data_IF_917517311440
#
_entry.id   IF_917517311440
#
_cell.length_a   1.000
_cell.length_b   1.000
_cell.length_c   1.000
_cell.angle_alpha   90.00
_cell.angle_beta   90.00
_cell.angle_gamma   90.00
#
_symmetry.space_group_name_H-M   'P 1'
#
loop_
_entity.id
_entity.type
_entity.pdbx_description
1 polymer ?
#
# COMPACT_ATOMS: atom_id res chain seq x y z
N UNK A 1 16.75 22.02 41.78
CA UNK A 1 18.13 21.30 41.26
C UNK A 1 17.89 19.91 41.59
N UNK A 2 16.83 19.59 42.74
CA UNK A 2 16.17 17.70 42.56
C UNK A 2 15.07 17.55 42.28
N UNK A 3 14.19 16.55 42.47
CA UNK A 3 13.29 15.76 42.41
C UNK A 3 12.19 16.89 42.06
N UNK A 4 11.16 16.65 41.77
CA UNK A 4 9.86 17.07 42.35
C UNK A 4 8.71 16.07 41.86
N UNK A 5 8.10 15.89 43.33
CA UNK A 5 6.83 15.00 43.46
C UNK A 5 5.48 15.44 43.85
N UNK A 6 4.18 15.50 43.07
CA UNK A 6 3.47 16.11 43.66
C UNK A 6 2.31 15.27 43.55
N UNK A 7 1.68 14.75 44.79
CA UNK A 7 0.92 13.71 45.10
C UNK A 7 -0.34 14.61 45.36
N UNK A 8 -1.46 14.60 45.13
CA UNK A 8 -3.09 14.89 45.60
C UNK A 8 -4.21 13.89 45.49
N UNK A 9 -5.06 13.86 46.46
CA UNK A 9 -6.32 12.77 46.63
C UNK A 9 -6.92 12.65 45.30
N UNK A 10 -7.07 13.74 44.80
CA UNK A 10 -8.24 14.79 43.97
C UNK A 10 -7.13 15.34 42.63
N UNK A 11 -7.22 16.64 42.12
CA UNK A 11 -6.73 16.91 41.25
C UNK A 11 -5.13 17.44 41.75
N UNK A 12 -4.13 17.58 41.31
CA UNK A 12 -2.89 18.29 41.24
C UNK A 12 -3.17 19.52 39.93
N UNK A 13 -2.93 20.77 40.20
CA UNK A 13 -3.17 21.52 39.57
C UNK A 13 -1.46 22.16 39.94
N UNK A 14 -0.75 22.74 38.83
CA UNK A 14 0.54 23.62 38.84
C UNK A 14 0.65 24.53 38.02
N UNK A 15 1.46 25.52 38.22
CA UNK A 15 2.46 26.13 37.08
C UNK A 15 2.89 25.66 36.58
N UNK A 16 4.35 26.41 35.89
CA UNK A 16 5.40 25.84 35.29
C UNK A 16 6.06 24.80 36.02
N UNK A 17 6.50 24.01 35.98
CA UNK A 17 7.32 22.68 36.53
C UNK A 17 9.08 22.98 35.49
N UNK A 18 10.15 23.23 36.40
CA UNK A 18 11.01 22.90 35.90
C UNK A 18 12.01 22.30 37.22
N UNK A 19 12.40 21.23 36.78
CA UNK A 19 13.17 19.95 37.73
C UNK A 19 14.87 19.74 36.88
N UNK A 20 15.57 19.74 38.43
CA UNK A 20 17.05 19.64 37.66
C UNK A 20 17.09 17.94 37.95
N UNK A 21 16.30 17.56 38.49
CA UNK A 21 15.71 15.92 38.22
C UNK A 21 14.87 15.44 37.55
N UNK A 22 13.70 14.56 38.50
CA UNK A 22 12.91 14.00 37.69
C UNK A 22 11.66 14.60 37.75
N UNK A 23 10.58 14.66 37.57
CA UNK A 23 9.25 15.07 37.87
C UNK A 23 8.15 14.29 38.04
N UNK A 24 7.32 13.46 39.24
CA UNK A 24 6.51 12.58 39.47
C UNK A 24 4.93 13.41 40.09
N UNK A 25 4.07 13.22 38.98
CA UNK A 25 2.83 13.87 38.89
C UNK A 25 2.13 12.79 39.84
N UNK A 26 0.97 12.73 40.52
CA UNK A 26 0.05 11.68 41.09
C UNK A 26 -1.18 12.47 41.44
N UNK A 27 -2.09 12.51 40.72
CA UNK A 27 -3.59 12.79 40.83
C UNK A 27 -4.81 11.38 40.98
N UNK A 28 -5.28 11.79 41.52
CA UNK A 28 -6.53 10.53 42.69
C UNK A 28 -6.42 9.26 41.47
N UNK A 29 -6.00 8.54 42.18
CA UNK A 29 -6.64 6.52 41.84
C UNK A 29 -7.82 6.82 41.52
N UNK A 30 -8.95 7.13 41.81
CA UNK A 30 -10.70 6.47 42.04
C UNK A 30 -11.10 7.35 40.97
N UNK A 31 -10.35 7.48 39.52
CA UNK A 31 -11.23 7.60 38.45
C UNK A 31 -11.40 9.01 38.10
N UNK A 32 -11.37 10.09 39.38
CA UNK A 32 -11.75 11.58 39.17
C UNK A 32 -10.47 12.48 38.93
N UNK A 33 -9.53 12.24 39.50
CA UNK A 33 -8.30 12.95 40.19
C UNK A 33 -7.53 13.58 38.69
N UNK A 34 -7.38 14.95 38.28
CA UNK A 34 -6.48 15.20 37.34
C UNK A 34 -5.54 16.08 37.41
N UNK A 35 -5.15 15.91 36.46
CA UNK A 35 -3.15 16.32 36.42
C UNK A 35 -3.89 17.81 35.56
N UNK A 36 -3.73 18.72 36.10
CA UNK A 36 -3.44 19.80 34.83
C UNK A 36 -2.10 21.05 35.62
N UNK A 37 -1.23 21.15 34.49
CA UNK A 37 -0.02 21.84 34.11
C UNK A 37 -0.15 22.60 33.43
N UNK A 38 1.00 24.02 33.62
CA UNK A 38 1.94 24.34 32.74
C UNK A 38 3.21 23.93 31.80
N UNK A 39 3.77 24.43 31.61
CA UNK A 39 5.15 22.85 30.76
C UNK A 39 5.63 22.76 31.49
N UNK A 40 6.12 21.52 31.59
CA UNK A 40 6.78 20.63 32.74
C UNK A 40 8.41 20.17 32.03
N UNK A 41 9.56 20.46 32.55
CA UNK A 41 10.74 20.57 32.43
C UNK A 41 11.62 20.07 33.18
N UNK A 42 12.31 18.66 32.74
CA UNK A 42 13.19 17.90 34.08
C UNK A 42 14.54 17.63 33.24
N UNK A 43 15.47 17.25 33.77
CA UNK A 43 16.42 16.78 33.72
C UNK A 43 16.93 15.30 33.16
N UNK A 44 15.82 14.80 34.10
CA UNK A 44 15.17 13.31 34.61
C UNK A 44 13.97 12.68 33.95
N UNK A 45 13.40 12.18 34.47
CA UNK A 45 12.32 11.21 34.28
C UNK A 45 10.62 12.87 34.15
N UNK A 46 9.96 12.06 33.56
CA UNK A 46 8.30 13.02 34.00
C UNK A 46 7.61 11.96 33.89
N UNK A 47 7.27 11.05 34.94
CA UNK A 47 6.08 10.49 34.98
C UNK A 47 4.50 11.41 35.52
N UNK A 48 3.88 10.90 34.95
CA UNK A 48 2.15 11.73 35.16
C UNK A 48 1.24 10.63 35.02
N UNK A 49 0.52 10.60 36.53
CA UNK A 49 -0.83 9.92 36.64
C UNK A 49 -1.55 10.06 36.95
N UNK A 50 -2.86 9.84 36.57
CA UNK A 50 -4.25 10.58 36.30
C UNK A 50 -5.36 9.63 36.32
N UNK A 51 -5.89 9.61 37.72
CA UNK A 51 -7.11 8.50 37.45
C UNK A 51 -8.33 9.39 36.73
N UNK A 52 -8.33 11.08 36.39
CA UNK A 52 -9.10 10.95 35.51
C UNK A 52 -7.97 11.99 34.25
N UNK A 53 -7.76 12.62 33.72
CA UNK A 53 -7.45 13.16 32.58
C UNK A 53 -6.26 14.21 32.70
N UNK A 54 -5.47 14.32 31.91
CA UNK A 54 -3.68 14.77 32.02
C UNK A 54 -4.07 16.13 31.61
N UNK A 55 -3.81 17.66 31.42
CA UNK A 55 -3.87 18.32 30.72
C UNK A 55 -2.13 19.16 30.81
N UNK A 56 -1.76 19.53 29.94
CA UNK A 56 -0.24 19.83 30.04
C UNK A 56 -0.04 21.05 28.81
N UNK A 57 0.86 21.81 29.22
CA UNK A 57 1.27 23.13 28.03
C UNK A 57 2.37 22.41 27.28
N UNK A 58 3.10 22.02 27.99
CA UNK A 58 4.39 20.56 27.57
C UNK A 58 4.99 20.38 28.28
N UNK A 59 5.93 18.98 27.68
CA UNK A 59 6.09 18.23 28.18
C UNK A 59 7.69 18.05 27.62
N UNK A 60 8.84 18.63 28.37
CA UNK A 60 10.69 18.32 28.03
C UNK A 60 11.09 17.44 28.85
N UNK A 61 11.55 16.09 28.89
CA UNK A 61 11.98 15.52 29.36
C UNK A 61 13.66 14.97 29.03
N UNK A 62 14.64 15.08 29.58
CA UNK A 62 16.26 14.50 29.07
C UNK A 62 16.02 13.50 29.17
N UNK A 63 15.28 12.61 29.62
CA UNK A 63 15.41 11.47 29.53
C UNK A 63 14.20 10.01 28.88
N UNK A 64 13.05 9.58 30.14
CA UNK A 64 11.40 9.16 29.37
C UNK A 64 10.87 10.47 30.05
N UNK A 65 9.83 10.08 28.66
CA UNK A 65 8.33 10.98 29.49
C UNK A 65 7.06 9.59 29.63
N UNK A 66 6.84 9.34 30.44
CA UNK A 66 5.12 8.13 31.23
C UNK A 66 3.93 9.36 31.38
N UNK A 67 2.69 9.14 30.52
CA UNK A 67 1.69 9.28 30.62
C UNK A 67 0.58 8.85 30.78
N UNK A 68 0.30 8.69 32.39
CA UNK A 68 -1.04 7.93 31.65
C UNK A 68 -2.63 8.51 32.80
N UNK A 69 -3.61 8.11 32.30
CA UNK A 69 -4.52 9.03 32.32
C UNK A 69 -5.40 7.53 32.33
N UNK A 70 -6.91 7.47 32.77
CA UNK A 70 -7.61 7.35 32.71
C UNK A 70 -9.44 8.18 32.04
N UNK A 71 -8.94 9.46 31.69
CA UNK A 71 -9.44 10.16 30.85
C UNK A 71 -8.32 11.16 29.72
N UNK A 72 -9.35 11.76 28.86
CA UNK A 72 -8.26 12.51 28.14
C UNK A 72 -6.69 12.69 28.21
N UNK A 73 -5.25 12.26 27.51
CA UNK A 73 -4.67 12.90 27.88
C UNK A 73 -4.67 14.35 26.69
N UNK A 74 -3.91 15.79 27.05
CA UNK A 74 -3.67 16.96 25.94
C UNK A 74 -2.55 17.66 26.43
N UNK A 75 -1.44 17.16 25.28
CA UNK A 75 -0.44 18.16 25.53
C UNK A 75 -0.19 18.62 24.43
N UNK A 76 0.14 20.20 24.22
CA UNK A 76 0.61 21.12 22.91
C UNK A 76 2.16 20.28 22.54
N UNK A 77 3.23 19.99 23.23
CA UNK A 77 4.22 19.37 22.58
C UNK A 77 5.04 18.34 23.80
N UNK A 78 5.53 17.16 23.38
CA UNK A 78 6.33 16.19 24.34
C UNK A 78 7.65 16.25 23.37
N UNK A 79 8.41 16.32 24.48
CA UNK A 79 9.81 16.09 23.68
C UNK A 79 11.02 15.26 25.01
N UNK A 80 10.86 14.15 24.44
CA UNK A 80 12.33 12.93 25.55
C UNK A 80 13.35 12.99 24.97
N UNK A 81 14.21 12.77 25.48
CA UNK A 81 15.69 12.51 24.97
C UNK A 81 15.97 10.73 24.57
N UNK A 82 15.05 10.17 25.56
CA UNK A 82 14.96 8.24 25.14
C UNK A 82 13.44 8.10 24.86
N UNK A 83 12.44 7.98 25.22
CA UNK A 83 11.09 7.16 25.74
C UNK A 83 9.76 8.25 25.67
N UNK A 84 9.31 7.86 25.00
CA UNK A 84 7.81 8.54 25.18
C UNK A 84 6.92 7.31 25.11
N UNK A 85 6.30 7.07 26.44
CA UNK A 85 4.79 6.20 26.47
C UNK A 85 3.77 7.16 27.01
N UNK A 86 2.60 7.02 26.32
CA UNK A 86 1.18 7.53 26.58
C UNK A 86 -0.01 6.78 26.79
N UNK A 87 -0.51 6.69 27.93
CA UNK A 87 -1.68 6.07 27.76
C UNK A 87 -3.15 6.53 28.05
N UNK A 88 -3.70 6.79 27.43
CA UNK A 88 -5.60 7.03 27.95
C UNK A 88 -5.96 5.79 27.56
N UNK A 89 -6.50 5.00 28.94
CA UNK A 89 -7.39 3.87 28.83
C UNK A 89 -8.94 4.64 29.49
N UNK A 90 -9.79 3.90 29.11
CA UNK A 90 -10.95 4.17 29.08
C UNK A 90 -11.41 3.73 30.36
N UNK A 91 -12.15 4.57 31.71
CA UNK A 91 -12.95 4.71 32.53
C UNK A 91 -14.11 4.44 32.12
N UNK A 92 -15.16 3.52 33.15
CA UNK A 92 -16.20 3.17 33.01
C UNK A 92 -17.13 4.29 32.03
N UNK A 93 -17.62 4.12 30.65
CA UNK A 93 -18.43 4.80 29.75
C UNK A 93 -17.95 5.85 29.43
N UNK A 94 -16.54 5.95 29.45
CA UNK A 94 -15.91 6.85 28.41
C UNK A 94 -14.96 6.68 27.22
N UNK A 95 -14.66 7.58 26.66
CA UNK A 95 -13.75 6.81 25.69
C UNK A 95 -12.95 7.71 25.07
N UNK A 96 -11.56 8.10 25.73
CA UNK A 96 -10.89 9.24 26.29
C UNK A 96 -9.81 8.96 25.10
N UNK A 97 -9.28 10.42 24.56
CA UNK A 97 -8.86 10.69 23.83
C UNK A 97 -7.38 11.18 24.13
N UNK A 98 -5.88 10.45 22.96
CA UNK A 98 -4.57 11.67 23.06
C UNK A 98 -4.80 12.53 22.01
N UNK A 99 -4.49 13.69 22.92
CA UNK A 99 -4.12 15.03 21.66
C UNK A 99 -2.77 15.39 22.39
N UNK A 100 -1.79 15.14 20.70
CA UNK A 100 -0.53 16.25 21.12
C UNK A 100 -0.32 16.91 19.90
N UNK A 101 0.42 17.69 19.95
CA UNK A 101 1.13 18.74 18.70
C UNK A 101 1.84 17.41 18.72
N UNK A 102 3.60 18.74 18.44
CA UNK A 102 4.46 17.70 17.93
C UNK A 102 5.21 16.78 18.99
N UNK A 103 5.37 15.62 18.75
CA UNK A 103 6.18 14.42 19.49
C UNK A 103 7.49 14.50 18.93
N UNK A 104 8.37 14.25 19.99
CA UNK A 104 9.99 13.72 19.41
C UNK A 104 11.02 13.01 20.38
N UNK A 105 11.13 11.79 20.59
CA UNK A 105 11.82 10.80 21.06
C UNK A 105 13.24 10.42 20.72
N UNK A 106 14.59 10.75 21.36
CA UNK A 106 15.50 10.29 21.35
C UNK A 106 16.49 11.33 20.07
N UNK A 107 15.92 12.59 19.70
CA UNK A 107 16.45 13.60 18.38
C UNK A 107 16.80 14.36 19.36
N UNK A 108 15.79 14.98 19.62
CA UNK A 108 16.26 16.28 20.85
C UNK A 108 17.22 15.71 22.14
N UNK A 109 18.15 16.57 22.30
CA UNK A 109 18.74 16.16 23.49
C UNK A 109 18.68 13.90 23.29
N UNK A 110 19.51 13.58 22.66
CA UNK A 110 19.08 12.25 22.69
C UNK A 110 20.39 12.26 24.01
N UNK A 111 19.80 11.15 24.73
CA UNK A 111 20.57 10.39 25.87
C UNK A 111 21.89 9.37 25.20
N UNK A 112 23.03 9.51 25.15
CA UNK A 112 23.92 8.58 25.20
C UNK A 112 23.47 6.85 24.34
N UNK A 113 22.74 6.77 25.46
CA UNK A 113 21.70 4.84 25.04
C UNK A 113 20.44 5.25 24.21
N UNK A 114 19.81 6.12 23.86
CA UNK A 114 18.70 6.39 23.85
C UNK A 114 18.34 5.49 22.30
N UNK A 115 17.08 4.85 22.99
CA UNK A 115 16.40 3.52 21.63
C UNK A 115 15.52 4.88 20.84
N UNK A 116 14.84 6.16 21.34
CA UNK A 116 14.01 6.74 20.48
C UNK A 116 12.69 6.52 20.31
N UNK A 117 12.41 5.21 20.91
CA UNK A 117 10.88 4.95 21.55
C UNK A 117 9.51 5.74 21.38
N UNK A 118 8.81 6.21 20.88
CA UNK A 118 7.11 6.36 20.94
C UNK A 118 6.21 5.39 21.08
N UNK A 119 5.14 5.14 22.05
CA UNK A 119 4.30 4.17 21.89
C UNK A 119 2.99 4.95 22.69
N UNK A 120 1.82 4.80 21.72
CA UNK A 120 1.38 5.91 22.37
C UNK A 120 -0.26 4.44 22.43
N UNK A 121 -1.38 4.53 23.30
CA UNK A 121 -2.29 4.01 23.29
C UNK A 121 -4.05 4.91 23.38
N UNK A 122 -4.41 4.74 23.19
CA UNK A 122 -5.92 5.76 23.43
C UNK A 122 -7.00 4.56 23.06
N UNK A 123 -7.79 4.68 23.82
CA UNK A 123 -9.26 3.33 24.25
C UNK A 123 -10.14 5.02 23.00
N UNK A 124 -10.10 5.80 22.58
CA UNK A 124 -10.03 6.68 21.97
C UNK A 124 -9.98 7.12 20.67
N UNK A 125 -9.87 8.30 20.04
CA UNK A 125 -9.46 8.82 19.15
C UNK A 125 -7.83 8.95 19.72
N UNK A 126 -6.72 9.04 18.35
CA UNK A 126 -5.72 9.90 18.79
C UNK A 126 -4.99 11.07 17.35
N UNK A 127 -5.14 12.11 17.98
CA UNK A 127 -5.10 13.20 17.33
C UNK A 127 -3.54 14.03 16.97
N UNK A 128 -2.62 13.32 16.76
CA UNK A 128 -1.38 13.43 17.12
C UNK A 128 -0.70 14.74 15.94
N UNK A 129 0.51 15.92 16.29
CA UNK A 129 1.14 16.75 15.42
C UNK A 129 2.34 15.88 14.89
N UNK A 130 2.86 16.18 14.35
CA UNK A 130 4.52 15.39 13.75
C UNK A 130 4.95 14.73 14.70
N UNK A 131 5.27 13.63 14.19
CA UNK A 131 6.35 12.88 15.32
C UNK A 131 7.67 12.23 14.63
N UNK A 132 8.15 12.42 15.10
CA UNK A 132 9.80 12.13 15.12
C UNK A 132 10.39 11.03 16.07
N UNK A 133 11.10 9.87 15.52
CA UNK A 133 11.42 9.48 16.82
C UNK A 133 12.98 8.75 16.11
N UNK A 134 14.13 8.48 17.13
CA UNK A 134 14.73 7.80 16.53
C UNK A 134 15.16 6.61 16.47
N UNK A 135 14.00 5.92 16.98
CA UNK A 135 13.53 4.40 17.13
C UNK A 135 12.06 4.33 16.17
N UNK A 136 11.33 2.96 16.87
CA UNK A 136 10.06 3.42 16.63
C UNK A 136 9.07 3.71 16.91
N UNK A 137 7.91 4.39 15.88
CA UNK A 137 6.59 4.69 16.39
C UNK A 137 5.45 3.38 16.54
N UNK A 138 5.26 3.43 17.39
CA UNK A 138 3.89 3.03 17.66
C UNK A 138 2.51 3.88 18.01
N UNK A 139 1.62 3.70 17.93
CA UNK A 139 -0.23 4.43 18.09
C UNK A 139 -1.03 3.63 17.86
N UNK A 140 -1.72 3.41 18.83
CA UNK A 140 -2.82 2.43 19.14
C UNK A 140 -4.02 3.30 19.14
N UNK A 141 -5.07 3.53 18.81
CA UNK A 141 -6.59 3.75 18.65
C UNK A 141 -7.48 2.62 19.02
N UNK A 142 -8.40 2.88 19.81
CA UNK A 142 -9.39 1.62 19.48
C UNK A 142 -11.04 1.83 19.43
N UNK A 143 -11.71 3.63 18.27
CA UNK A 143 -12.41 3.45 18.52
C UNK A 143 -13.28 4.59 17.52
N UNK A 144 -12.05 5.77 17.14
CA UNK A 144 -12.61 6.59 16.82
C UNK A 144 -11.88 7.43 15.76
N UNK A 145 -10.76 6.95 15.32
CA UNK A 145 -9.71 7.14 13.96
C UNK A 145 -8.00 7.59 14.65
N UNK A 146 -7.55 8.02 14.15
CA UNK A 146 -6.16 8.43 14.02
C UNK A 146 -5.83 9.72 13.01
N UNK A 147 -5.62 10.88 13.93
CA UNK A 147 -4.75 11.70 12.97
C UNK A 147 -3.59 11.86 13.36
N UNK A 148 -2.58 11.52 12.51
CA UNK A 148 -0.98 12.41 12.68
C UNK A 148 -0.64 13.45 11.94
N UNK A 149 0.07 13.94 11.80
CA UNK A 149 1.53 14.70 11.14
C UNK A 149 2.47 14.08 10.18
N UNK A 150 3.21 14.62 10.02
CA UNK A 150 4.35 14.01 9.42
C UNK A 150 4.38 12.62 10.26
N UNK A 151 5.71 11.36 9.99
CA UNK A 151 6.15 10.60 10.92
C UNK A 151 7.41 9.81 10.08
N UNK A 152 8.17 10.60 11.23
CA UNK A 152 9.75 9.64 10.68
C UNK A 152 10.15 9.21 11.83
N UNK A 153 10.61 8.21 11.43
CA UNK A 153 11.28 7.25 12.69
C UNK A 153 12.90 6.74 11.76
N UNK A 154 13.27 5.66 12.53
CA UNK A 154 14.09 5.30 12.49
C UNK A 154 14.55 3.54 13.06
N UNK A 155 13.03 3.23 13.51
CA UNK A 155 12.67 2.19 13.24
C UNK A 155 11.56 1.81 12.75
N UNK A 156 10.55 0.58 13.17
CA UNK A 156 9.44 0.61 12.52
C UNK A 156 8.16 1.19 12.70
N UNK A 157 6.97 1.64 12.09
CA UNK A 157 6.01 2.49 12.64
C UNK A 157 4.93 1.33 12.38
N UNK A 158 4.33 1.47 13.41
CA UNK A 158 2.91 0.74 13.70
C UNK A 158 1.94 1.37 13.96
N UNK A 159 0.69 1.74 12.91
CA UNK A 159 -0.32 2.61 13.25
C UNK A 159 -1.58 1.57 13.46
N UNK A 160 -2.24 0.63 14.91
CA UNK A 160 -3.44 0.32 14.80
C UNK A 160 -4.25 1.05 15.43
N UNK A 161 -5.69 0.77 14.21
CA UNK A 161 -6.98 1.89 14.68
C UNK A 161 -8.21 0.94 14.25
N UNK A 162 -9.32 0.93 14.68
CA UNK A 162 -10.36 0.70 13.91
C UNK A 162 -11.41 1.65 13.81
N UNK A 163 -11.13 2.79 13.69
CA UNK A 163 -12.24 4.35 13.36
C UNK A 163 -11.25 4.65 11.73
N UNK A 164 -10.09 4.31 11.24
CA UNK A 164 -9.13 5.13 10.21
C UNK A 164 -8.53 5.28 10.51
N UNK A 165 -7.30 5.74 10.17
CA UNK A 165 -5.89 5.96 10.15
C UNK A 165 -5.85 7.52 8.60
N UNK A 166 -5.56 8.76 9.46
CA UNK A 166 -5.01 9.69 8.57
C UNK A 166 -3.72 10.41 8.83
N UNK A 167 -2.71 10.58 7.90
CA UNK A 167 -1.58 10.81 8.56
C UNK A 167 -0.82 11.70 7.22
N UNK A 168 0.17 12.24 7.28
CA UNK A 168 1.04 13.13 6.28
C UNK A 168 1.96 11.55 5.98
N UNK A 169 2.68 12.45 5.41
CA UNK A 169 4.51 11.50 4.99
C UNK A 169 5.04 10.75 5.81
N UNK A 170 4.97 9.62 5.60
CA UNK A 170 6.00 9.08 6.58
C UNK A 170 7.27 8.28 5.93
N UNK A 171 8.17 8.82 6.86
CA UNK A 171 9.45 7.67 6.50
C UNK A 171 10.18 7.13 7.44
N UNK A 172 10.38 5.45 7.24
CA UNK A 172 11.00 4.91 7.98
C UNK A 172 11.78 4.02 7.12
N UNK A 173 12.95 4.54 6.85
CA UNK A 173 13.55 3.62 5.55
C UNK A 173 14.95 3.04 5.99
N UNK A 174 14.77 1.45 5.74
CA UNK A 174 14.97 0.45 5.83
C UNK A 174 14.14 -0.27 7.38
N UNK A 175 13.21 0.01 7.14
CA UNK A 175 12.11 -0.46 8.03
C UNK A 175 10.91 -0.83 7.31
N UNK A 176 9.81 -1.41 8.43
CA UNK A 176 8.42 -1.57 8.31
C UNK A 176 7.86 -0.73 8.62
N UNK A 177 6.40 -0.75 8.04
CA UNK A 177 5.56 0.55 8.16
C UNK A 177 4.25 -0.64 8.69
N UNK A 178 3.42 -0.62 9.00
CA UNK A 178 1.95 -2.22 8.98
C UNK A 178 1.38 -0.40 10.11
N UNK A 179 -0.24 -0.57 8.87
CA UNK A 179 -1.09 0.20 9.00
C UNK A 179 -2.51 -0.72 9.12
N UNK A 180 -3.13 -1.51 10.71
CA UNK A 180 -3.87 -2.14 10.34
C UNK A 180 -5.06 -2.13 11.55
N UNK A 181 -6.00 -3.52 11.92
CA UNK A 181 -6.85 -2.79 13.06
C UNK A 181 -6.24 -2.79 14.68
N UNK A 182 -6.94 -2.39 15.43
CA UNK A 182 -6.32 -2.81 16.79
C UNK A 182 -6.45 -3.95 17.35
N UNK A 183 -7.36 -4.74 16.74
CA UNK A 183 -7.37 -6.27 16.99
C UNK A 183 -5.79 -6.56 17.08
N UNK A 184 -4.95 -6.61 16.00
CA UNK A 184 -3.33 -7.08 16.18
C UNK A 184 -2.81 -6.39 17.48
N UNK A 185 -3.14 -5.52 18.46
CA UNK A 185 -2.60 -5.18 19.27
C UNK A 185 -2.11 -5.61 20.88
N UNK A 186 -2.26 -6.88 21.00
CA UNK A 186 -1.94 -7.89 22.05
C UNK A 186 -0.65 -8.79 21.36
N UNK A 187 -0.24 -8.27 20.27
CA UNK A 187 0.76 -8.86 19.63
C UNK A 187 2.18 -8.03 19.84
N UNK A 188 1.97 -7.05 20.62
CA UNK A 188 2.92 -6.12 20.72
C UNK A 188 3.99 -6.91 21.85
N UNK A 189 4.58 -6.87 21.72
CA UNK A 189 5.43 -7.65 22.95
C UNK A 189 6.03 -5.87 23.84
N UNK A 190 7.08 -6.78 24.41
CA UNK A 190 8.02 -5.53 25.30
C UNK A 190 9.11 -6.23 25.46
N UNK A 191 10.26 -5.73 25.00
CA UNK A 191 11.74 -5.69 25.18
C UNK A 191 12.13 -5.60 26.69
N UNK A 192 13.29 -5.70 26.92
CA UNK A 192 14.17 -5.82 28.19
C UNK A 192 14.50 -4.19 28.67
N UNK A 193 14.44 -3.68 27.91
CA UNK A 193 14.53 -2.08 27.51
C UNK A 193 13.10 -1.49 28.14
N UNK A 194 12.09 -2.06 28.05
CA UNK A 194 10.09 -1.62 28.12
C UNK A 194 9.88 -1.09 26.94
N UNK A 195 10.47 -0.89 25.72
CA UNK A 195 10.40 -0.47 24.78
C UNK A 195 9.08 -1.51 23.62
N UNK A 196 8.19 -0.91 23.05
CA UNK A 196 7.53 -2.26 22.32
C UNK A 196 8.27 -2.61 21.67
N UNK A 197 8.24 -4.37 21.55
CA UNK A 197 8.58 -5.20 20.40
C UNK A 197 7.32 -5.32 19.15
N UNK A 198 7.58 -5.11 18.13
CA UNK A 198 6.67 -5.31 17.02
C UNK A 198 7.22 -7.06 16.36
N UNK A 199 7.84 -7.74 16.86
CA UNK A 199 8.74 -8.79 15.86
C UNK A 199 7.60 -9.80 15.51
N UNK A 200 6.27 -10.25 16.56
CA UNK A 200 5.47 -11.09 16.82
C UNK A 200 4.47 -10.18 15.31
N UNK A 201 4.03 -8.93 15.82
CA UNK A 201 3.02 -8.65 15.01
C UNK A 201 3.33 -7.90 13.59
N UNK A 202 4.73 -7.92 13.18
CA UNK A 202 5.28 -7.91 11.72
C UNK A 202 5.10 -8.92 10.85
N UNK A 203 5.55 -10.36 11.64
CA UNK A 203 5.37 -11.38 11.12
C UNK A 203 3.86 -12.43 10.86
N UNK A 204 3.18 -11.59 11.45
CA UNK A 204 1.63 -12.07 11.78
C UNK A 204 0.81 -11.37 10.40
N UNK A 205 -0.20 -12.14 9.49
CA UNK A 205 -1.45 -11.62 9.05
C UNK A 205 -2.06 -10.49 9.46
N UNK A 206 -1.99 -9.24 8.93
CA UNK A 206 -2.52 -8.46 8.91
C UNK A 206 -4.13 -8.79 8.78
N UNK A 207 -4.77 -7.69 10.24
CA UNK A 207 -6.19 -7.99 10.28
C UNK A 207 -7.05 -6.74 9.43
N UNK A 208 -7.62 -6.68 8.66
CA UNK A 208 -8.06 -5.03 8.18
C UNK A 208 -8.99 -4.22 9.25
N UNK A 209 -8.34 -3.26 8.99
CA UNK A 209 -9.06 -2.08 10.02
C UNK A 209 -10.37 -2.19 9.48
N UNK A 210 -11.44 -1.26 10.54
CA UNK A 210 -12.60 -0.73 10.12
C UNK A 210 -11.98 0.56 9.93
N UNK A 211 -12.71 1.31 8.66
CA UNK A 211 -12.48 3.02 7.64
C UNK A 211 -11.68 3.11 7.08
N UNK A 212 -11.40 4.43 6.70
CA UNK A 212 -10.48 4.40 5.67
C UNK A 212 -9.19 4.93 6.01
N UNK A 213 -7.93 5.08 5.01
CA UNK A 213 -6.43 5.22 5.60
C UNK A 213 -6.43 6.45 4.22
N UNK A 214 -5.80 7.40 5.08
CA UNK A 214 -5.54 8.52 4.06
C UNK A 214 -3.74 8.34 4.46
N UNK A 215 -2.93 8.83 3.51
CA UNK A 215 -1.35 9.11 3.50
C UNK A 215 -1.22 10.33 2.84
N UNK A 216 -1.21 11.33 3.57
CA UNK A 216 -0.80 12.89 2.72
C UNK A 216 0.32 13.34 2.36
N UNK A 217 1.03 12.59 1.59
CA UNK A 217 2.33 12.68 1.51
C UNK A 217 3.13 11.45 0.59
N UNK A 218 4.63 11.16 0.74
CA UNK A 218 4.89 10.44 0.27
C UNK A 218 5.39 9.31 1.41
N UNK A 219 5.98 8.21 1.41
CA UNK A 219 6.18 6.89 1.99
C UNK A 219 7.72 6.52 1.25
N UNK A 220 8.58 6.19 2.13
CA UNK A 220 9.71 5.46 2.11
C UNK A 220 9.86 4.63 3.21
N UNK A 221 10.08 3.42 2.91
CA UNK A 221 9.72 2.30 3.52
C UNK A 221 10.77 1.39 3.08
N UNK A 222 11.25 0.00 4.12
CA UNK A 222 11.73 -1.71 3.58
C UNK A 222 10.14 -2.07 2.81
N UNK A 223 9.28 -1.56 4.17
CA UNK A 223 8.22 -3.14 3.38
C UNK A 223 6.98 -1.74 3.92
N UNK A 224 5.87 -1.96 3.38
CA UNK A 224 4.53 -0.84 3.40
C UNK A 224 3.63 -2.26 3.50
N UNK A 225 3.01 -2.20 4.34
CA UNK A 225 1.97 -3.20 4.63
C UNK A 225 0.54 -2.31 4.89
N UNK A 226 -0.36 -1.81 4.22
CA UNK A 226 -2.08 -2.01 4.86
C UNK A 226 -2.95 -2.53 4.18
N UNK A 227 -4.06 -2.49 5.61
CA UNK A 227 -4.87 -3.66 5.27
C UNK A 227 -6.00 -2.67 6.18
N UNK A 228 -7.18 -2.34 5.26
CA UNK A 228 -8.20 -1.71 5.58
C UNK A 228 -9.66 -2.14 5.02
N UNK A 229 -10.65 -2.13 5.27
CA UNK A 229 -12.32 -2.68 5.11
C UNK A 229 -12.60 -1.31 4.45
N UNK A 230 -12.37 0.08 4.26
CA UNK A 230 -12.39 1.14 3.87
C UNK A 230 -11.52 1.39 2.27
N UNK A 231 -11.32 2.75 1.97
CA UNK A 231 -10.53 3.03 0.81
C UNK A 231 -9.53 3.52 1.49
N UNK A 232 -8.42 3.35 0.39
CA UNK A 232 -6.89 3.63 0.34
C UNK A 232 -6.71 4.82 -0.18
N UNK A 233 -5.98 5.94 0.86
CA UNK A 233 -5.29 7.05 -0.24
C UNK A 233 -3.89 7.53 0.04
N UNK A 234 -3.23 7.31 -1.37
CA UNK A 234 -1.36 7.23 -0.65
C UNK A 234 -1.44 8.84 -2.27
N UNK A 235 -1.33 10.57 -1.44
CA UNK A 235 -1.20 11.55 -2.61
C UNK A 235 0.42 11.42 -2.83
N UNK A 236 0.90 11.33 -2.22
CA UNK A 236 2.74 10.76 -3.19
C UNK A 236 3.19 9.76 -3.41
N UNK A 237 4.42 9.99 -3.51
CA UNK A 237 5.19 8.93 -4.12
C UNK A 237 5.25 7.68 -2.76
N UNK A 238 5.05 6.34 -3.45
CA UNK A 238 5.41 5.85 -2.00
C UNK A 238 6.86 5.01 -3.18
N UNK A 239 7.84 4.87 -2.18
CA UNK A 239 9.33 3.65 -2.25
C UNK A 239 9.00 3.17 -1.08
N UNK A 240 9.52 1.52 -1.56
CA UNK A 240 9.25 0.79 -0.38
C UNK A 240 10.28 -0.40 -1.66
N UNK A 241 11.08 -1.67 -0.25
CA UNK A 241 11.11 -2.81 -0.94
C UNK A 241 9.89 -3.68 -1.30
N UNK A 242 8.71 -3.59 -0.30
CA UNK A 242 7.87 -4.19 -0.29
C UNK A 242 6.53 -3.75 -0.15
N UNK A 243 5.48 -3.83 -1.25
CA UNK A 243 4.40 -3.00 -0.76
C UNK A 243 3.24 -4.11 -1.08
N UNK A 244 2.35 -4.20 0.14
CA UNK A 244 0.87 -4.88 0.60
C UNK A 244 0.29 -3.77 0.81
N UNK A 245 -0.91 -3.79 -0.17
CA UNK A 245 -1.86 -2.92 0.23
C UNK A 245 -3.35 -4.21 0.13
N UNK A 246 -4.44 -3.56 0.98
CA UNK A 246 -5.49 -4.32 0.36
C UNK A 246 -6.41 -3.26 1.26
N UNK A 247 -7.46 -3.02 0.46
CA UNK A 247 -8.68 -2.11 0.75
C UNK A 247 -9.73 -2.23 -0.14
N UNK A 248 -10.78 -1.72 0.33
CA UNK A 248 -12.09 -1.23 -0.47
C UNK A 248 -11.99 -0.74 -1.74
N UNK A 249 -11.57 0.21 -2.24
CA UNK A 249 -11.07 1.14 -3.11
C UNK A 249 -9.61 1.59 -2.85
N UNK A 250 -8.65 2.45 -3.92
CA UNK A 250 -7.12 2.41 -3.67
C UNK A 250 -7.04 3.36 -4.32
N UNK A 251 -6.83 4.38 -4.26
CA UNK A 251 -5.90 6.23 -5.27
C UNK A 251 -4.81 5.91 -4.49
N UNK A 252 -3.71 5.71 -5.59
CA UNK A 252 -2.26 5.78 -4.80
C UNK A 252 -1.66 7.14 -6.35
N UNK A 253 -0.63 7.67 -5.93
CA UNK A 253 0.42 8.40 -6.92
C UNK A 253 1.20 7.52 -7.71
N UNK A 254 1.93 7.84 -7.35
CA UNK A 254 3.66 6.71 -8.51
C UNK A 254 4.15 5.97 -7.06
N UNK A 255 3.96 4.61 -7.54
CA UNK A 255 4.60 3.71 -6.64
C UNK A 255 5.70 2.91 -7.75
N UNK A 256 7.35 2.84 -6.32
CA UNK A 256 8.34 2.54 -6.95
C UNK A 256 8.39 1.06 -5.97
N UNK A 257 8.78 -0.04 -6.00
CA UNK A 257 8.70 -1.28 -5.71
C UNK A 257 10.02 -1.78 -5.76
N UNK A 258 10.72 -2.02 -4.81
CA UNK A 258 12.22 -2.77 -4.93
C UNK A 258 11.69 -4.13 -5.97
N UNK A 259 11.35 -5.41 -4.52
CA UNK A 259 11.34 -6.51 -5.34
C UNK A 259 9.72 -7.00 -5.47
N UNK A 260 8.93 -6.74 -5.21
CA UNK A 260 7.63 -6.93 -5.36
C UNK A 260 6.72 -6.04 -4.67
N UNK A 261 5.37 -6.07 -6.21
CA UNK A 261 4.49 -5.09 -5.65
C UNK A 261 2.92 -6.24 -5.73
N UNK A 262 2.68 -5.89 -4.25
CA UNK A 262 0.98 -6.89 -4.09
C UNK A 262 0.00 -5.80 -4.13
N UNK A 263 -0.71 -5.35 -5.37
CA UNK A 263 -2.32 -5.14 -4.54
C UNK A 263 -3.47 -5.81 -4.80
N UNK A 264 -4.58 -5.75 -3.87
CA UNK A 264 -5.96 -6.54 -3.58
C UNK A 264 -7.28 -5.29 -3.48
N UNK A 265 -7.94 -5.50 -3.95
CA UNK A 265 -8.98 -4.33 -3.80
C UNK A 265 -10.63 -4.82 -4.36
N UNK A 266 -10.96 -5.08 -3.36
CA UNK A 266 -12.39 -5.46 -3.49
C UNK A 266 -12.75 -4.37 -4.52
N UNK A 267 -13.20 -3.07 -5.02
CA UNK A 267 -13.65 -2.26 -5.85
C UNK A 267 -12.66 -1.62 -6.41
N UNK A 268 -12.97 -0.44 -7.10
CA UNK A 268 -12.27 -0.13 -8.07
C UNK A 268 -10.74 0.34 -7.81
N UNK A 269 -9.81 0.58 -8.69
CA UNK A 269 -8.09 0.96 -8.02
C UNK A 269 -8.15 1.99 -9.89
N UNK A 270 -7.64 3.01 -9.07
CA UNK A 270 -6.62 3.80 -10.05
C UNK A 270 -4.88 4.52 -9.41
N UNK A 271 -3.96 4.30 -10.12
CA UNK A 271 -2.66 4.77 -10.06
C UNK A 271 -1.59 4.99 -10.84
N UNK A 272 -0.62 5.97 -10.25
CA UNK A 272 0.14 6.51 -11.02
C UNK A 272 1.07 5.43 -11.99
N UNK A 273 2.23 5.90 -11.78
CA UNK A 273 3.22 5.13 -12.49
C UNK A 273 3.67 4.13 -12.01
N UNK A 274 4.28 3.01 -11.94
CA UNK A 274 4.26 1.65 -11.56
C UNK A 274 5.79 1.45 -12.33
N UNK A 275 6.92 1.56 -11.07
CA UNK A 275 8.16 0.60 -11.37
C UNK A 275 8.62 -0.51 -10.15
N UNK A 276 9.11 -1.22 -10.53
CA UNK A 276 9.51 -2.52 -9.45
C UNK A 276 10.67 -3.22 -10.72
N UNK A 277 11.55 -3.87 -9.47
CA UNK A 277 13.04 -4.55 -10.13
C UNK A 277 12.12 -6.00 -10.13
N UNK A 278 10.87 -6.41 -9.89
CA UNK A 278 10.47 -7.73 -9.62
C UNK A 278 9.41 -7.99 -10.31
N UNK A 279 8.44 -8.59 -9.42
CA UNK A 279 6.81 -8.65 -10.14
C UNK A 279 6.02 -7.94 -9.64
N UNK A 280 5.09 -7.15 -10.61
CA UNK A 280 3.73 -6.72 -10.14
C UNK A 280 2.43 -7.34 -10.37
N UNK A 281 1.95 -7.60 -9.60
CA UNK A 281 0.27 -8.37 -9.51
C UNK A 281 -0.08 -7.82 -8.72
N UNK A 282 -1.23 -7.08 -9.30
CA UNK A 282 -2.80 -6.00 -9.07
C UNK A 282 -4.07 -6.96 -9.40
N UNK A 283 -4.82 -7.03 -8.64
CA UNK A 283 -6.43 -7.51 -8.23
C UNK A 283 -6.89 -6.16 -7.69
N UNK A 284 -8.10 -5.63 -8.71
CA UNK A 284 -9.19 -5.51 -8.19
C UNK A 284 -10.37 -5.79 -8.27
N UNK A 285 -11.15 -5.49 -7.42
CA UNK A 285 -12.91 -6.22 -7.53
C UNK A 285 -13.59 -5.29 -8.53
N UNK A 286 -13.32 -4.23 -8.78
CA UNK A 286 -14.05 -3.03 -9.70
C UNK A 286 -12.99 -3.00 -10.80
N UNK A 287 -12.93 -1.42 -11.80
CA UNK A 287 -11.58 -1.31 -12.37
C UNK A 287 -11.37 -0.99 -11.84
N UNK A 288 -9.80 -1.14 -12.98
CA UNK A 288 -8.39 -1.05 -12.60
C UNK A 288 -7.65 0.22 -13.54
N UNK A 289 -6.84 1.37 -13.57
CA UNK A 289 -6.64 2.09 -14.13
C UNK A 289 -5.00 2.16 -13.45
N UNK A 290 -3.81 2.28 -14.34
CA UNK A 290 -2.50 2.34 -14.04
C UNK A 290 -1.79 3.08 -14.88
N UNK A 291 -0.80 4.04 -14.46
CA UNK A 291 0.14 4.77 -15.43
C UNK A 291 1.10 4.06 -16.31
N UNK A 292 2.20 4.15 -16.83
CA UNK A 292 3.22 3.35 -17.22
C UNK A 292 4.30 2.71 -16.02
N UNK A 293 3.66 1.36 -16.46
CA UNK A 293 4.87 0.40 -16.03
C UNK A 293 5.61 0.06 -16.33
N UNK A 294 7.07 -0.37 -15.37
CA UNK A 294 8.41 -0.61 -15.32
C UNK A 294 8.61 -2.01 -14.28
N UNK A 295 8.80 -3.26 -15.16
CA UNK A 295 8.94 -4.11 -14.26
C UNK A 295 9.94 -4.94 -14.38
N UNK A 296 10.90 -5.22 -13.64
CA UNK A 296 12.51 -6.55 -13.50
C UNK A 296 11.57 -7.87 -14.05
N UNK A 297 10.37 -8.17 -13.78
CA UNK A 297 9.63 -9.65 -13.67
C UNK A 297 8.03 -9.07 -14.37
N UNK A 298 7.61 -10.54 -13.85
CA UNK A 298 5.99 -10.30 -14.68
C UNK A 298 5.22 -9.14 -14.10
N UNK A 299 4.10 -8.94 -15.17
CA UNK A 299 3.16 -8.34 -14.74
C UNK A 299 1.99 -9.07 -14.72
N UNK A 300 0.75 -9.05 -13.73
CA UNK A 300 -0.20 -9.44 -13.70
C UNK A 300 -1.22 -8.44 -13.34
N UNK A 301 -2.09 -8.05 -14.10
CA UNK A 301 -3.29 -7.05 -13.61
C UNK A 301 -4.72 -7.84 -13.98
N UNK A 302 -5.51 -7.86 -12.90
CA UNK A 302 -6.94 -8.18 -12.79
C UNK A 302 -8.16 -7.08 -12.39
N UNK A 303 -8.92 -7.16 -13.27
CA UNK A 303 -9.95 -6.05 -13.16
C UNK A 303 -11.62 -6.97 -13.26
N UNK A 304 -11.64 -7.36 -12.33
CA UNK A 304 -12.98 -8.33 -11.83
C UNK A 304 -14.41 -8.05 -12.16
N UNK A 305 -14.29 -6.10 -12.37
CA UNK A 305 -15.91 -6.08 -12.62
C UNK A 305 -15.99 -4.59 -13.65
N UNK A 306 -15.17 -4.22 -14.03
CA UNK A 306 -14.64 -3.07 -15.01
C UNK A 306 -13.82 -3.52 -15.88
N UNK A 307 -13.39 -2.41 -16.51
CA UNK A 307 -12.46 -2.08 -17.43
C UNK A 307 -11.04 -1.99 -16.67
N UNK A 308 -9.85 -1.99 -17.50
CA UNK A 308 -8.64 -2.26 -17.56
C UNK A 308 -7.95 -1.48 -18.25
N UNK A 309 -7.35 -0.17 -17.57
CA UNK A 309 -6.42 1.00 -18.28
C UNK A 309 -4.88 1.06 -17.89
N UNK A 310 -4.00 0.61 -18.46
CA UNK A 310 -2.99 0.73 -18.53
C UNK A 310 -2.21 1.80 -19.01
N UNK A 311 -0.70 2.51 -19.53
CA UNK A 311 -0.30 3.23 -19.99
C UNK A 311 0.75 2.21 -20.54
N UNK A 312 2.21 2.76 -20.37
CA UNK A 312 2.87 1.42 -21.06
C UNK A 312 3.11 0.55 -20.50
N UNK A 313 3.96 -0.70 -21.13
CA UNK A 313 3.94 -1.64 -19.78
C UNK A 313 5.41 -1.88 -20.49
N UNK A 314 6.69 -2.21 -20.26
CA UNK A 314 7.79 -2.55 -20.34
C UNK A 314 7.79 -3.80 -18.63
N UNK A 315 8.24 -4.96 -19.59
CA UNK A 315 7.95 -5.71 -18.46
C UNK A 315 9.25 -6.96 -18.61
N UNK A 316 10.10 -7.47 -17.61
CA UNK A 316 11.49 -8.12 -18.12
C UNK A 316 13.09 -7.55 -17.98
N UNK A 317 12.78 -6.16 -17.53
CA UNK A 317 14.12 -5.50 -17.05
C UNK A 317 15.39 -6.51 -16.43
N UNK A 318 14.96 -7.71 -15.60
CA UNK A 318 16.22 -8.43 -14.87
C UNK A 318 15.49 -9.74 -15.36
N UNK A 319 14.19 -10.52 -15.71
CA UNK A 319 13.62 -11.56 -16.67
C UNK A 319 13.77 -11.77 -17.76
N UNK A 320 14.63 -12.55 -18.17
CA UNK A 320 14.40 -12.82 -19.61
C UNK A 320 12.97 -13.25 -19.79
N UNK A 321 12.46 -14.15 -19.54
CA UNK A 321 10.95 -14.77 -19.51
C UNK A 321 9.93 -14.22 -18.75
N UNK A 322 9.82 -12.90 -18.73
CA UNK A 322 8.84 -11.94 -17.92
C UNK A 322 8.03 -11.73 -18.91
N UNK A 323 6.60 -12.62 -18.73
CA UNK A 323 5.04 -12.38 -19.02
C UNK A 323 3.95 -10.86 -18.57
N UNK A 324 3.32 -10.77 -19.50
CA UNK A 324 2.22 -9.89 -19.28
C UNK A 324 1.48 -10.56 -19.13
N UNK A 325 0.05 -10.42 -17.75
CA UNK A 325 -1.03 -10.98 -18.12
C UNK A 325 -1.92 -9.48 -17.86
N UNK A 326 -3.03 -9.14 -18.58
CA UNK A 326 -4.07 -8.67 -18.59
C UNK A 326 -5.32 -9.25 -18.82
N UNK A 327 -6.30 -9.40 -17.36
CA UNK A 327 -7.70 -9.49 -17.41
C UNK A 327 -8.87 -8.59 -17.17
N UNK A 328 -9.46 -8.79 -18.03
CA UNK A 328 -10.81 -7.32 -17.44
C UNK A 328 -12.53 -8.30 -17.69
N UNK A 329 -13.29 -7.86 -17.38
CA UNK A 329 -14.66 -8.42 -17.52
C UNK A 329 -15.08 -7.28 -18.11
N UNK A 330 -14.52 -6.06 -18.04
CA UNK A 330 -15.08 -4.89 -19.45
C UNK A 330 -14.06 -5.21 -20.40
N UNK A 331 -13.70 -3.83 -21.08
CA UNK A 331 -12.57 -3.57 -21.96
C UNK A 331 -11.27 -3.77 -21.32
N UNK A 332 -10.32 -4.14 -21.85
CA UNK A 332 -9.17 -3.49 -22.07
C UNK A 332 -8.00 -2.63 -22.76
N UNK A 333 -7.49 -1.55 -22.22
CA UNK A 333 -6.62 -0.34 -23.26
C UNK A 333 -5.59 -0.34 -22.59
N UNK A 334 -4.38 -0.51 -23.20
CA UNK A 334 -3.02 -0.30 -22.82
C UNK A 334 -2.55 0.34 -24.06
N UNK A 335 -1.25 1.05 -23.39
CA UNK A 335 -0.14 1.83 -24.32
C UNK A 335 0.40 0.66 -24.95
N UNK A 336 1.97 0.99 -25.07
CA UNK A 336 2.87 0.11 -25.52
C UNK A 336 3.50 -0.96 -24.97
N UNK A 337 2.97 -2.37 -24.83
CA UNK A 337 3.46 -3.49 -24.51
C UNK A 337 4.87 -4.52 -24.55
N UNK A 338 5.88 -4.43 -24.16
CA UNK A 338 7.19 -4.75 -24.01
C UNK A 338 7.09 -5.91 -23.00
N UNK A 339 7.39 -7.23 -23.46
CA UNK A 339 7.71 -8.46 -22.66
C UNK A 339 8.84 -9.26 -23.41
N UNK A 340 9.70 -9.62 -22.89
CA UNK A 340 10.67 -10.55 -23.50
C UNK A 340 10.04 -12.14 -23.51
N UNK A 341 8.87 -12.56 -22.64
CA UNK A 341 8.11 -13.91 -22.68
C UNK A 341 6.72 -13.11 -23.21
N UNK A 342 5.75 -14.49 -22.96
CA UNK A 342 4.69 -14.22 -23.41
C UNK A 342 3.53 -13.17 -23.11
N UNK A 343 2.29 -12.61 -23.69
CA UNK A 343 1.51 -12.00 -23.53
C UNK A 343 0.22 -12.25 -23.79
N UNK A 344 -0.87 -12.39 -22.33
CA UNK A 344 -1.78 -11.99 -22.60
C UNK A 344 -3.14 -11.41 -22.56
N UNK A 345 -3.52 -11.15 -23.12
CA UNK A 345 -4.84 -9.78 -22.48
C UNK A 345 -6.31 -10.66 -22.96
N UNK A 346 -6.88 -10.82 -22.21
CA UNK A 346 -8.41 -11.13 -21.56
C UNK A 346 -9.62 -9.90 -21.19
N UNK A 347 -10.37 -9.88 -22.32
CA UNK A 347 -11.22 -8.75 -21.83
C UNK A 347 -12.88 -9.55 -22.05
N UNK A 348 -13.73 -9.28 -21.61
CA UNK A 348 -15.13 -9.94 -21.29
C UNK A 348 -15.58 -8.44 -22.66
N UNK A 349 -14.68 -7.49 -22.62
CA UNK A 349 -15.15 -6.49 -23.65
C UNK A 349 -14.28 -6.12 -24.97
N UNK A 350 -13.78 -4.98 -25.61
CA UNK A 350 -13.24 -5.09 -26.47
C UNK A 350 -11.64 -4.78 -25.63
N UNK A 351 -10.31 -5.28 -26.47
CA UNK A 351 -8.89 -4.91 -26.28
C UNK A 351 -8.50 -3.86 -26.94
N UNK A 352 -8.16 -2.94 -27.00
CA UNK A 352 -7.32 -1.61 -27.47
C UNK A 352 -5.69 -2.17 -26.91
N UNK A 353 -4.53 -2.31 -27.81
CA UNK A 353 -3.37 -1.94 -27.57
C UNK A 353 -2.78 -1.08 -28.15
N UNK A 354 -1.58 -0.74 -28.58
CA UNK A 354 -1.19 0.90 -29.00
C UNK A 354 -0.02 -0.08 -29.66
N UNK A 355 0.84 -1.23 -29.57
CA UNK A 355 1.63 -1.96 -30.03
C UNK A 355 1.68 -3.08 -29.23
N UNK A 356 2.10 -4.53 -29.65
CA UNK A 356 2.77 -5.70 -28.41
C UNK A 356 4.02 -5.71 -29.37
N UNK A 357 5.07 -5.99 -28.39
CA UNK A 357 6.30 -6.84 -28.63
C UNK A 357 6.74 -7.52 -28.07
N UNK A 358 7.05 -8.61 -28.08
CA UNK A 358 6.81 -10.11 -27.61
C UNK A 358 7.82 -11.28 -28.08
N UNK A 359 8.73 -11.94 -27.94
CA UNK A 359 8.97 -12.98 -28.43
C UNK A 359 8.51 -14.11 -28.39
N UNK A 360 7.82 -14.03 -26.75
CA UNK A 360 6.94 -15.19 -26.60
C UNK A 360 5.76 -14.95 -27.31
N UNK A 361 4.95 -15.90 -26.90
CA UNK A 361 3.52 -16.19 -27.68
C UNK A 361 2.35 -14.64 -27.62
N UNK A 362 1.66 -14.49 -28.61
CA UNK A 362 0.44 -13.25 -28.31
C UNK A 362 -0.51 -13.79 -28.29
N UNK A 363 -1.02 -13.89 -26.73
CA UNK A 363 -3.13 -14.41 -27.17
C UNK A 363 -4.08 -12.97 -26.32
N UNK A 364 -4.68 -12.62 -27.99
CA UNK A 364 -5.92 -11.71 -27.21
C UNK A 364 -6.97 -12.58 -27.32
N UNK A 365 -7.68 -12.08 -26.36
CA UNK A 365 -8.77 -12.90 -26.33
C UNK A 365 -10.11 -12.43 -25.85
N UNK A 366 -10.73 -11.89 -26.74
CA UNK A 366 -11.73 -10.67 -26.40
C UNK A 366 -13.22 -11.13 -27.01
N UNK A 367 -14.32 -10.09 -26.40
CA UNK A 367 -15.97 -10.49 -26.46
C UNK A 367 -16.26 -9.74 -27.14
N UNK A 368 -16.13 -8.52 -27.67
CA UNK A 368 -16.41 -7.51 -28.93
C UNK A 368 -15.79 -6.99 -29.46
N UNK A 369 -14.08 -6.73 -29.67
CA UNK A 369 -13.35 -6.89 -30.76
C UNK A 369 -11.61 -6.66 -30.70
N UNK A 370 -11.11 -6.66 -31.49
CA UNK A 370 -9.51 -6.08 -31.34
C UNK A 370 -9.31 -4.88 -32.31
N UNK A 371 -8.53 -3.79 -31.68
CA UNK A 371 -8.17 -2.85 -32.21
C UNK A 371 -6.78 -2.87 -31.68
N UNK A 372 -5.67 -3.35 -32.55
CA UNK A 372 -4.11 -2.96 -31.99
C UNK A 372 -3.13 -2.67 -32.75
N UNK A 373 -2.57 -1.96 -32.46
CA UNK A 373 -1.37 -1.58 -33.26
C UNK A 373 -0.34 -2.57 -33.88
N UNK A 374 0.82 -2.26 -33.95
CA UNK A 374 1.80 -3.21 -34.42
C UNK A 374 2.11 -4.17 -33.60
N UNK A 375 1.82 -5.59 -33.98
CA UNK A 375 2.39 -6.72 -33.39
C UNK A 375 3.20 -7.42 -33.30
N UNK A 376 4.64 -7.55 -32.89
CA UNK A 376 5.63 -8.37 -33.03
C UNK A 376 6.13 -9.40 -31.88
N UNK A 377 6.47 -10.36 -32.60
CA UNK A 377 6.46 -12.19 -32.43
C UNK A 377 7.75 -12.34 -33.44
N UNK A 378 8.63 -12.76 -32.39
CA UNK A 378 9.78 -13.49 -33.37
C UNK A 378 9.80 -15.37 -33.78
N UNK A 379 10.63 -15.89 -34.73
CA UNK A 379 10.74 -17.18 -35.30
C UNK A 379 9.79 -18.12 -34.72
N UNK A 380 9.47 -17.94 -33.44
CA UNK A 380 9.12 -19.39 -32.77
C UNK A 380 7.67 -19.05 -32.07
N UNK A 381 7.37 -17.68 -32.00
CA UNK A 381 6.17 -17.04 -31.95
C UNK A 381 4.65 -17.52 -32.59
N UNK A 382 3.48 -17.70 -31.91
CA UNK A 382 2.48 -17.72 -32.11
C UNK A 382 1.69 -16.50 -31.93
N UNK A 383 0.80 -15.63 -32.77
CA UNK A 383 -0.09 -15.01 -32.40
C UNK A 383 -1.78 -15.52 -32.50
N UNK A 384 -2.09 -15.32 -31.34
CA UNK A 384 -3.74 -15.85 -31.60
C UNK A 384 -4.50 -14.55 -31.17
N UNK A 385 -5.85 -14.16 -32.31
CA UNK A 385 -6.59 -13.29 -31.61
C UNK A 385 -8.08 -14.38 -31.97
N UNK A 386 -8.92 -15.33 -30.76
CA UNK A 386 -10.06 -15.28 -30.65
C UNK A 386 -10.69 -14.94 -29.52
N UNK A 387 -12.07 -15.55 -29.64
CA UNK A 387 -12.73 -15.18 -28.69
C UNK A 387 -12.52 -15.70 -27.21
N UNK A 388 -13.02 -14.84 -26.11
CA UNK A 388 -12.89 -14.97 -24.55
C UNK A 388 -13.03 -16.10 -23.80
N UNK A 389 -14.37 -16.70 -24.79
CA UNK A 389 -15.06 -17.92 -24.13
C UNK A 389 -13.40 -19.34 -24.53
N UNK A 390 -12.29 -18.80 -24.79
CA UNK A 390 -11.17 -19.86 -25.25
C UNK A 390 -10.27 -19.69 -24.17
N UNK A 391 -10.72 -18.75 -22.69
CA UNK A 391 -9.52 -18.28 -21.81
C UNK A 391 -9.41 -19.09 -20.67
N UNK A 392 -10.59 -20.17 -20.86
CA UNK A 392 -10.21 -21.24 -19.98
C UNK A 392 -8.93 -22.29 -20.52
N UNK A 393 -8.95 -21.85 -21.46
CA UNK A 393 -7.46 -23.06 -22.15
C UNK A 393 -6.16 -21.77 -21.71
N UNK A 394 -6.00 -21.05 -21.45
CA UNK A 394 -4.85 -19.77 -21.02
C UNK A 394 -4.83 -19.92 -19.66
N UNK A 395 -4.20 -20.54 -18.98
CA UNK A 395 -3.53 -20.78 -17.42
C UNK A 395 -2.59 -19.76 -17.49
N UNK A 396 -2.10 -19.30 -16.12
CA UNK A 396 -1.28 -18.28 -15.76
C UNK A 396 -0.80 -19.13 -14.70
N UNK A 397 0.75 -19.44 -14.39
CA UNK A 397 1.20 -20.20 -13.63
C UNK A 397 1.51 -19.78 -12.41
N UNK A 398 1.74 -20.00 -11.19
CA UNK A 398 1.96 -19.32 -10.07
C UNK A 398 2.74 -18.13 -9.84
N UNK A 399 3.59 -18.27 -10.55
CA UNK A 399 4.59 -17.03 -10.54
C UNK A 399 3.99 -15.56 -11.49
N UNK A 400 2.78 -15.81 -11.99
CA UNK A 400 2.25 -15.13 -12.64
C UNK A 400 2.75 -14.76 -14.64
N UNK A 401 3.53 -15.97 -14.86
CA UNK A 401 3.72 -16.11 -16.40
C UNK A 401 2.35 -16.94 -17.03
N UNK A 402 2.14 -15.94 -18.37
CA UNK A 402 1.54 -17.03 -18.99
C UNK A 402 1.63 -18.66 -19.61
N UNK A 403 0.45 -19.13 -19.32
CA UNK A 403 0.65 -20.67 -19.91
C UNK A 403 -0.17 -20.58 -21.25
N UNK A 404 0.29 -20.86 -22.37
CA UNK A 404 -0.25 -20.28 -23.90
C UNK A 404 -0.38 -21.76 -24.43
N UNK A 405 0.57 -23.22 -24.04
CA UNK A 405 0.81 -24.32 -24.46
C UNK A 405 -0.44 -24.92 -24.98
N UNK A 406 -1.65 -25.21 -24.20
CA UNK A 406 -2.99 -25.63 -24.76
C UNK A 406 -3.61 -24.51 -25.96
N UNK A 407 -3.49 -23.36 -26.07
CA UNK A 407 -3.59 -22.65 -26.64
C UNK A 407 -3.29 -23.08 -28.49
N UNK A 408 -1.60 -23.50 -28.36
CA UNK A 408 -1.11 -23.82 -29.68
C UNK A 408 -1.65 -24.61 -30.69
N UNK A 409 -2.41 -25.60 -29.63
CA UNK A 409 -3.49 -26.54 -30.03
C UNK A 409 -4.77 -26.66 -30.62
N UNK A 410 -5.04 -25.79 -29.84
CA UNK A 410 -6.74 -25.38 -29.60
C UNK A 410 -7.11 -24.70 -30.89
N UNK A 411 -8.63 -25.16 -31.11
CA UNK A 411 -9.14 -24.56 -32.56
C UNK A 411 -9.40 -23.16 -32.45
N UNK A 412 -9.47 -22.06 -32.36
CA UNK A 412 -9.58 -20.95 -32.75
C UNK A 412 -11.44 -20.74 -32.69
N UNK A 413 -12.07 -20.39 -31.32
CA UNK A 413 -13.89 -20.27 -31.09
C UNK A 413 -13.82 -18.43 -32.48
N UNK A 414 -14.31 -17.82 -33.41
CA UNK A 414 -14.82 -16.95 -33.39
C UNK A 414 -15.49 -15.41 -33.02
N UNK A 415 -14.63 -14.89 -32.93
CA UNK A 415 -14.75 -13.37 -32.28
C UNK A 415 -15.99 -12.65 -33.10
N UNK A 416 -17.06 -12.17 -31.99
CA UNK A 416 -18.36 -11.72 -32.61
C UNK A 416 -18.03 -10.29 -33.51
N UNK A 417 -16.98 -9.92 -32.65
CA UNK A 417 -16.59 -8.54 -32.94
C UNK A 417 -15.12 -7.74 -34.11
N UNK A 418 -15.29 -6.91 -34.60
CA UNK A 418 -14.30 -6.67 -35.31
C UNK A 418 -12.63 -6.40 -35.32
N UNK A 419 -11.98 -6.97 -35.92
CA UNK A 419 -10.17 -7.20 -35.60
C UNK A 419 -9.93 -6.05 -36.55
N UNK A 420 -8.88 -4.78 -35.82
CA UNK A 420 -8.20 -3.76 -36.67
C UNK A 420 -6.66 -4.01 -36.10
N UNK A 421 -6.41 -4.40 -37.21
CA UNK A 421 -4.32 -4.45 -37.21
C UNK A 421 -3.56 -3.52 -37.97
N UNK A 422 -2.64 -2.71 -37.18
CA UNK A 422 -1.91 -1.98 -37.86
C UNK A 422 -0.62 -2.56 -38.85
N UNK A 423 -0.63 -4.20 -38.06
CA UNK A 423 0.73 -4.86 -39.18
C UNK A 423 0.96 -5.70 -37.67
N UNK A 424 1.55 -7.51 -37.94
CA UNK A 424 1.41 -8.23 -36.89
C UNK A 424 2.52 -8.92 -37.94
N UNK A 425 3.70 -9.94 -37.15
CA UNK A 425 4.29 -9.98 -37.56
C UNK A 425 4.77 -11.72 -36.45
N UNK A 426 4.84 -12.80 -36.72
CA UNK A 426 5.01 -14.06 -36.06
C UNK A 426 5.59 -15.60 -36.79
N UNK A 427 5.62 -16.21 -35.90
CA UNK A 427 5.76 -17.43 -36.77
C UNK A 427 4.46 -18.03 -37.17
N UNK A 428 3.42 -18.07 -36.34
CA UNK A 428 2.30 -18.56 -36.37
C UNK A 428 1.64 -17.75 -36.23
N UNK A 429 0.55 -16.92 -37.04
CA UNK A 429 -0.57 -16.17 -37.14
C UNK A 429 -2.23 -16.88 -37.44
N UNK A 430 -3.14 -17.18 -36.24
CA UNK A 430 -4.12 -17.65 -35.89
C UNK A 430 -5.23 -16.03 -35.36
N UNK A 431 -6.39 -16.03 -36.57
CA UNK A 431 -7.21 -15.12 -36.25
C UNK A 431 -8.71 -15.95 -36.80
N UNK A 432 -9.47 -15.74 -35.93
CA UNK A 432 -10.83 -16.07 -35.82
C UNK A 432 -11.96 -15.11 -35.43
N UNK A 433 -12.62 -14.70 -36.63
CA UNK A 433 -13.77 -13.58 -36.38
C UNK A 433 -14.77 -13.81 -37.29
N UNK A 434 -16.05 -13.43 -36.47
CA UNK A 434 -17.30 -13.21 -37.60
C UNK A 434 -17.35 -11.71 -37.92
N UNK A 435 -16.53 -11.01 -37.67
CA UNK A 435 -17.03 -9.43 -37.47
C UNK A 435 -15.66 -9.25 -38.83
N UNK A 436 -15.45 -8.45 -39.17
CA UNK A 436 -14.66 -7.79 -40.39
C UNK A 436 -13.23 -7.71 -39.77
N UNK A 437 -12.24 -8.08 -40.24
CA UNK A 437 -10.07 -8.51 -40.09
C UNK A 437 -10.17 -6.92 -40.95
N UNK A 438 -9.84 -6.13 -40.34
CA UNK A 438 -9.24 -4.92 -41.23
C UNK A 438 -7.41 -5.02 -40.94
N UNK A 439 -6.73 -5.32 -41.52
CA UNK A 439 -4.99 -5.51 -41.39
C UNK A 439 -4.43 -4.01 -42.41
N UNK A 440 -3.95 -2.95 -42.19
CA UNK A 440 -4.01 -1.77 -42.36
C UNK A 440 -2.49 -2.40 -43.23
N UNK A 441 -1.64 -3.04 -42.54
CA UNK A 441 -0.08 -3.55 -42.87
C UNK A 441 -0.24 -4.45 -43.27
N UNK A 442 0.87 -5.20 -43.68
CA UNK A 442 1.25 -6.85 -43.94
C UNK A 442 0.89 -7.79 -42.60
N UNK A 443 0.24 -8.38 -43.25
CA UNK A 443 0.84 -9.76 -42.05
C UNK A 443 1.45 -10.80 -42.05
N UNK A 444 2.75 -11.06 -41.46
CA UNK A 444 3.58 -11.43 -41.99
C UNK A 444 3.87 -12.82 -40.91
N UNK A 445 4.15 -14.16 -41.88
CA UNK A 445 4.13 -15.41 -41.23
C UNK A 445 5.24 -16.07 -41.42
N UNK A 446 5.60 -17.29 -40.70
CA UNK A 446 6.89 -18.00 -41.27
C UNK A 446 6.73 -19.73 -41.40
N UNK A 447 5.77 -19.87 -40.87
CA UNK A 447 5.59 -21.36 -39.98
C UNK A 447 3.54 -21.41 -40.62
N UNK A 448 2.88 -20.51 -40.55
CA UNK A 448 1.58 -20.53 -40.99
C UNK A 448 0.49 -19.55 -40.65
N UNK A 449 0.25 -19.13 -41.50
CA UNK A 449 -1.45 -18.58 -41.37
C UNK A 449 -2.49 -19.19 -41.47
N UNK A 450 -3.68 -18.63 -40.53
CA UNK A 450 -5.06 -19.07 -40.54
C UNK A 450 -5.88 -17.84 -40.27
N UNK A 451 -6.93 -17.78 -41.03
CA UNK A 451 -7.63 -16.78 -41.21
C UNK A 451 -8.94 -17.17 -41.63
N UNK A 452 -10.06 -16.66 -40.30
CA UNK A 452 -11.61 -16.97 -40.08
C UNK A 452 -12.19 -16.11 -40.52
N UNK A 453 -12.73 -14.77 -40.65
CA UNK A 453 -13.70 -13.61 -40.57
C UNK A 453 -14.81 -13.63 -41.38
N UNK A 454 -15.14 -12.64 -41.01
CA UNK A 454 -16.77 -12.46 -42.09
C UNK A 454 -16.65 -11.90 -43.39
N UNK A 455 -15.22 -10.96 -43.02
CA UNK A 455 -15.13 -10.34 -44.47
C UNK A 455 -13.75 -9.91 -44.05
N UNK A 456 -12.85 -9.87 -45.14
CA UNK A 456 -11.46 -9.39 -44.80
C UNK A 456 -10.86 -8.47 -45.56
N UNK A 457 -10.70 -7.08 -45.28
CA UNK A 457 -9.25 -5.87 -45.77
C UNK A 457 -7.57 -6.58 -45.47
N UNK A 458 -7.14 -6.79 -46.72
CA UNK A 458 -5.88 -7.02 -46.18
C UNK A 458 -5.05 -6.36 -47.14
N UNK A 459 -3.58 -5.26 -46.36
CA UNK A 459 -3.32 -4.20 -47.50
C UNK A 459 -2.01 -5.41 -48.14
N UNK A 460 -1.50 -6.82 -47.50
CA UNK A 460 -0.88 -7.34 -48.03
C UNK A 460 -0.67 -8.61 -47.08
N UNK A 461 -0.10 -9.28 -47.37
CA UNK A 461 -0.27 -10.73 -46.89
C UNK A 461 1.16 -11.42 -47.18
N UNK A 462 2.16 -11.60 -46.47
CA UNK A 462 3.75 -12.54 -46.73
C UNK A 462 3.63 -13.77 -45.85
N UNK A 463 3.21 -14.78 -46.61
CA UNK A 463 3.34 -16.01 -46.16
C UNK A 463 4.56 -16.88 -45.53
#
# INVERSE_FOLDING_TARGET
>A
PGDIRLAAADDVIAGALVSGGSVVILAGSDGSGRASTGAVTAAGDIDIAAGGSVTTAALRGDRNIGVTAAGDVRTAAISAGNQIRISATAAAGSVPAVVTGAIDAGVTRAAPDAVGAIFIASAGTAALGDIVAKGSVGVVAEASGMTTGTITAGGPVVLLDDGGVATGRITAPGQAILIASHDMAPLIGRRGDGSADYTALLAAAPVRLVGNVLIDGAVTADRLTVAATGDLAITGATDAEIIALTANTALAGDIAAGTELVLTTAGGLTLGNLSGDGRIAITAGGALGVGDVFAGGNVLFEAGGGALRVGAIAAGGSDPAAGVVLRASGNVSSGAIVAPGAVLVRAGGAIAATSITAPGDIALLAGSGVSAGPLTGVSDSQLLIADGSMAALATVGSNGRPDLAALRTAVPVSLAGPVTLTGASAARIRIATTGTLDAAAALASRGGLAIRAGGARLAGVAA
#
